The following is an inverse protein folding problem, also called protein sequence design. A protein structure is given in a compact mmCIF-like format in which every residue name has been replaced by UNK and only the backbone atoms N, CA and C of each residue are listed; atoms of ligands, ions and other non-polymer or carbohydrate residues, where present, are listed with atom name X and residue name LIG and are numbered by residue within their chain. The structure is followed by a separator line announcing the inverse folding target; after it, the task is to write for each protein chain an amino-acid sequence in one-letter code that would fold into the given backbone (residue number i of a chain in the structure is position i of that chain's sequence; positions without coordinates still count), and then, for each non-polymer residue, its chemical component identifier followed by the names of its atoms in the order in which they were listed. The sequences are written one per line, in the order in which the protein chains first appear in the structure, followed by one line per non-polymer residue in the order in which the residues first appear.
data_IF_988090656642
#
_entry.id   IF_988090656642
#
_cell.length_a   1.000
_cell.length_b   1.000
_cell.length_c   1.000
_cell.angle_alpha   90.00
_cell.angle_beta   90.00
_cell.angle_gamma   90.00
#
_symmetry.space_group_name_H-M   'P 1'
#
loop_
_entity.id
_entity.type
_entity.pdbx_description
1 polymer ?
#
# COMPACT_ATOMS: atom_id res chain seq x y z
N UNK A 1 9.44 8.12 14.17
CA UNK A 1 9.51 8.88 12.53
C UNK A 1 9.12 7.38 11.52
N UNK A 2 8.20 6.56 11.13
CA UNK A 2 8.65 5.17 10.29
C UNK A 2 9.23 5.83 8.92
N UNK A 3 10.32 4.80 7.91
CA UNK A 3 10.62 5.17 7.37
C UNK A 3 10.90 3.31 6.61
N UNK A 4 9.75 3.41 5.42
CA UNK A 4 9.96 2.04 4.61
C UNK A 4 10.77 1.68 4.15
N UNK A 5 11.13 0.27 4.54
CA UNK A 5 12.56 -0.19 4.19
C UNK A 5 12.21 -1.00 2.69
N UNK A 6 12.05 0.14 2.14
CA UNK A 6 11.75 -0.32 0.39
C UNK A 6 13.14 -1.47 0.10
N UNK A 7 14.19 -1.52 0.12
CA UNK A 7 15.41 -2.09 -0.82
C UNK A 7 15.61 -2.72 0.05
N UNK A 8 15.40 -3.17 1.10
CA UNK A 8 14.98 -4.55 1.29
C UNK A 8 14.04 -5.36 1.42
N UNK A 9 12.80 -5.17 1.51
CA UNK A 9 11.81 -5.15 0.26
C UNK A 9 12.08 -6.08 -0.90
N UNK A 10 12.44 -5.08 -1.94
CA UNK A 10 13.07 -5.12 -3.25
C UNK A 10 13.84 -5.77 -3.18
N UNK A 11 14.89 -6.15 -2.39
CA UNK A 11 16.01 -7.50 -2.39
C UNK A 11 15.39 -9.09 -2.31
N UNK A 12 14.26 -8.18 -1.14
CA UNK A 12 13.78 -9.91 -0.75
C UNK A 12 12.62 -10.88 -2.50
N UNK A 13 11.94 -9.41 -2.35
CA UNK A 13 10.97 -9.50 -4.00
C UNK A 13 12.28 -10.19 -4.80
N UNK A 14 13.14 -9.83 -5.41
CA UNK A 14 14.19 -9.75 -6.41
C UNK A 14 14.80 -10.80 -6.25
N UNK A 15 15.25 -11.52 -5.04
CA UNK A 15 15.92 -12.67 -4.87
C UNK A 15 15.95 -13.40 -3.73
N UNK A 16 14.99 -13.73 -3.41
CA UNK A 16 14.48 -14.30 -2.14
C UNK A 16 13.27 -15.35 -2.67
N UNK A 17 12.09 -14.26 -2.97
CA UNK A 17 10.95 -14.62 -3.16
C UNK A 17 10.41 -14.81 -4.78
N UNK A 18 11.07 -14.65 -5.51
CA UNK A 18 10.90 -15.35 -6.93
C UNK A 18 10.75 -14.30 -7.80
N UNK A 19 10.63 -13.20 -7.80
CA UNK A 19 9.95 -12.17 -8.53
C UNK A 19 11.34 -12.00 -9.81
N UNK A 20 12.19 -11.89 -9.66
CA UNK A 20 13.10 -11.71 -10.84
C UNK A 20 12.91 -13.03 -12.05
N UNK A 21 13.09 -14.09 -11.22
CA UNK A 21 12.97 -15.12 -12.16
C UNK A 21 11.62 -15.01 -12.95
N UNK A 22 10.39 -15.01 -12.18
CA UNK A 22 9.05 -14.93 -12.87
C UNK A 22 9.46 -13.60 -13.89
N UNK A 23 9.46 -12.20 -13.90
CA UNK A 23 9.73 -11.57 -14.51
C UNK A 23 10.68 -11.56 -16.02
N UNK A 24 11.76 -12.16 -15.83
CA UNK A 24 13.16 -12.96 -16.57
C UNK A 24 12.23 -14.02 -17.76
N UNK A 25 11.12 -14.48 -17.41
CA UNK A 25 10.39 -15.62 -17.79
C UNK A 25 8.92 -15.31 -18.55
N UNK A 26 8.70 -13.45 -18.43
CA UNK A 26 7.50 -12.75 -19.50
C UNK A 26 6.44 -13.62 -18.51
N UNK A 27 5.81 -13.73 -16.94
CA UNK A 27 5.02 -13.96 -16.49
C UNK A 27 4.27 -13.37 -16.20
N UNK A 28 4.72 -11.91 -16.11
CA UNK A 28 4.15 -11.02 -15.85
C UNK A 28 4.01 -9.69 -16.93
N UNK A 29 3.98 -10.38 -18.08
CA UNK A 29 4.20 -9.22 -19.35
C UNK A 29 5.24 -8.70 -19.71
N UNK A 30 4.49 -7.30 -19.71
CA UNK A 30 5.55 -6.24 -19.53
C UNK A 30 6.00 -5.61 -18.40
N UNK A 31 5.90 -6.32 -17.10
CA UNK A 31 6.34 -5.89 -15.84
C UNK A 31 7.45 -5.77 -15.87
N UNK A 32 8.85 -4.63 -15.72
CA UNK A 32 10.13 -4.59 -15.72
C UNK A 32 10.24 -4.68 -14.21
N UNK A 33 11.91 -4.68 -13.53
CA UNK A 33 12.36 -4.41 -12.60
C UNK A 33 12.26 -2.87 -12.55
N UNK A 34 12.74 -1.97 -13.26
CA UNK A 34 12.27 -0.34 -12.53
C UNK A 34 10.82 -0.04 -12.68
N UNK A 35 9.87 -0.72 -13.36
CA UNK A 35 8.78 -0.29 -12.50
C UNK A 35 8.16 -1.13 -11.43
N UNK A 36 8.70 -2.11 -11.11
CA UNK A 36 8.78 -2.77 -9.53
C UNK A 36 9.14 -1.54 -8.31
N UNK A 37 10.37 -1.07 -8.81
CA UNK A 37 10.98 -0.26 -8.29
C UNK A 37 10.58 0.93 -7.79
N UNK A 38 10.06 1.69 -8.79
CA UNK A 38 9.14 2.58 -8.63
C UNK A 38 7.91 2.34 -7.67
N UNK A 39 7.18 1.60 -8.41
CA UNK A 39 5.99 1.22 -7.33
C UNK A 39 6.03 1.38 -5.79
N UNK A 40 7.49 0.48 -5.69
CA UNK A 40 7.67 0.15 -4.72
C UNK A 40 8.17 1.10 -3.73
N UNK A 41 8.94 2.21 -4.10
CA UNK A 41 9.31 3.54 -3.76
C UNK A 41 8.24 4.48 -3.56
N UNK A 42 7.42 4.75 -4.78
CA UNK A 42 6.28 5.24 -4.14
C UNK A 42 4.90 4.99 -3.28
N UNK A 43 4.79 3.89 -3.11
CA UNK A 43 4.16 2.91 -1.97
C UNK A 43 4.75 3.11 -0.44
N UNK A 44 6.12 3.10 -0.33
CA UNK A 44 7.17 3.30 0.72
C UNK A 44 6.65 5.12 0.90
N UNK A 45 6.92 5.55 0.06
CA UNK A 45 6.59 7.25 -0.08
C UNK A 45 5.75 7.44 0.59
N UNK A 46 4.18 6.96 0.14
CA UNK A 46 3.14 7.20 0.23
C UNK A 46 2.62 6.72 2.51
N UNK A 47 3.30 5.32 2.65
CA UNK A 47 3.59 4.87 3.57
C UNK A 47 4.51 6.42 4.39
N UNK A 48 5.45 6.52 4.42
CA UNK A 48 6.05 7.50 5.13
C UNK A 48 6.38 8.84 5.41
N UNK A 49 5.56 9.60 4.01
CA UNK A 49 5.29 11.09 4.04
C UNK A 49 3.47 11.04 4.37
N UNK A 50 2.72 10.69 4.30
CA UNK A 50 1.06 10.64 4.04
C UNK A 50 0.89 10.08 5.14
N UNK A 51 0.78 8.63 5.43
CA UNK A 51 0.25 7.61 6.34
C UNK A 51 0.75 7.57 7.57
N UNK A 52 2.00 7.49 7.52
CA UNK A 52 2.48 7.49 9.41
C UNK A 52 2.71 8.88 10.05
N UNK A 53 2.26 10.02 9.51
CA UNK A 53 2.28 11.17 10.16
C UNK A 53 0.85 11.30 11.10
N UNK A 54 -0.35 10.14 10.22
CA UNK A 54 -1.85 10.35 10.57
C UNK A 54 -1.93 9.33 11.64
N UNK A 55 -0.77 8.20 12.21
CA UNK A 55 -0.91 7.46 12.98
C UNK A 55 -1.30 7.81 14.69
N UNK A 56 -0.49 8.30 14.62
CA UNK A 56 -0.79 9.17 16.37
C UNK A 56 -2.03 10.41 16.48
N UNK A 57 -2.33 10.74 14.89
CA UNK A 57 -3.64 11.12 15.35
C UNK A 57 -4.76 10.30 15.31
N UNK A 58 -4.66 9.07 15.36
CA UNK A 58 -5.51 7.88 14.98
C UNK A 58 -5.84 7.29 16.02
N UNK A 59 -4.34 7.34 16.73
CA UNK A 59 -4.84 6.44 17.81
C UNK A 59 -5.70 7.68 19.16
N UNK A 60 -4.88 8.75 19.24
CA UNK A 60 -5.19 9.95 20.22
C UNK A 60 -6.80 10.22 20.32
N UNK A 61 -7.53 9.71 18.89
CA UNK A 61 -8.87 10.19 18.63
C UNK A 61 -10.16 9.30 18.86
N UNK A 62 -8.96 8.08 17.79
CA UNK A 62 -10.10 7.18 17.30
C UNK A 62 -11.39 7.12 16.42
N UNK A 63 -12.12 5.96 16.20
CA UNK A 63 -13.21 6.54 15.90
C UNK A 63 -14.72 6.61 16.37
N UNK A 64 -15.50 7.58 16.09
CA UNK A 64 -16.77 7.83 16.95
C UNK A 64 -18.19 7.41 16.02
N UNK A 65 -18.72 6.46 17.20
CA UNK A 65 -20.09 6.43 16.66
C UNK A 65 -21.02 6.77 17.16
N UNK A 66 -21.67 7.69 16.94
CA UNK A 66 -22.98 8.65 17.25
C UNK A 66 -24.21 8.94 15.63
N UNK A 67 -25.04 8.33 16.35
CA UNK A 67 -26.35 8.76 15.50
C UNK A 67 -26.85 7.95 14.00
N UNK A 68 -25.93 5.98 14.83
CA UNK A 68 -26.07 5.64 13.82
C UNK A 68 -24.44 5.51 12.42
N UNK A 69 -24.33 6.82 12.68
CA UNK A 69 -22.95 7.31 11.40
C UNK A 69 -21.27 7.18 12.59
N UNK A 70 -20.47 6.61 12.05
CA UNK A 70 -19.12 6.62 12.22
C UNK A 70 -18.42 7.68 11.42
N UNK A 71 -17.71 8.04 13.14
CA UNK A 71 -16.36 9.49 12.21
C UNK A 71 -15.25 8.98 12.77
N UNK A 72 -14.89 9.12 11.70
CA UNK A 72 -13.22 8.70 11.47
C UNK A 72 -12.08 9.61 12.30
N UNK A 73 -10.98 9.28 12.68
CA UNK A 73 -9.72 10.44 13.10
C UNK A 73 -9.49 11.70 11.90
N UNK A 74 -9.29 12.73 12.58
CA UNK A 74 -9.37 13.82 11.51
C UNK A 74 -8.31 13.55 10.45
N UNK A 75 -8.30 14.12 8.76
CA UNK A 75 -6.84 13.64 8.17
C UNK A 75 -7.40 12.76 7.38
N UNK A 76 -8.15 11.35 7.91
CA UNK A 76 -7.88 10.29 7.51
C UNK A 76 -8.81 10.08 6.28
N UNK A 77 -9.90 10.90 5.66
CA UNK A 77 -11.12 10.83 4.94
C UNK A 77 -10.23 12.00 3.83
N UNK A 78 -9.55 12.63 4.04
CA UNK A 78 -8.44 13.11 3.11
C UNK A 78 -7.35 11.92 2.60
N UNK A 79 -6.36 11.61 3.61
CA UNK A 79 -5.78 10.54 3.20
C UNK A 79 -5.92 9.21 2.01
N UNK A 80 -7.58 8.91 2.80
CA UNK A 80 -7.94 7.77 2.45
C UNK A 80 -8.90 8.29 0.58
N UNK A 81 -8.68 9.49 0.28
CA UNK A 81 -9.63 10.31 -1.07
C UNK A 81 -7.76 10.14 -1.77
N UNK A 82 -6.66 10.43 -1.02
CA UNK A 82 -5.08 10.82 -1.60
C UNK A 82 -5.11 9.02 -2.27
N UNK A 83 -5.54 7.71 -0.88
CA UNK A 83 -5.12 6.71 -1.45
C UNK A 83 -5.92 6.13 -2.53
N UNK A 84 -6.93 6.29 -3.14
CA UNK A 84 -8.03 6.33 -4.28
C UNK A 84 -7.49 6.83 -4.90
N UNK A 85 -6.88 7.98 -4.95
CA UNK A 85 -6.20 8.70 -6.02
C UNK A 85 -4.67 7.64 -7.22
N UNK A 86 -4.28 7.32 -5.84
CA UNK A 86 -3.49 6.67 -6.13
C UNK A 86 -3.50 4.90 -6.58
N UNK A 87 -4.79 5.01 -6.59
CA UNK A 87 -5.16 3.19 -7.18
C UNK A 87 -4.66 2.21 -6.13
N UNK A 88 -4.17 2.12 -4.83
CA UNK A 88 -3.55 1.79 -3.95
C UNK A 88 -4.45 0.54 -3.95
N UNK A 89 -6.07 0.49 -3.75
CA UNK A 89 -6.83 -0.34 -3.30
C UNK A 89 -6.85 -1.22 -4.38
N UNK A 90 -6.46 -1.45 -5.62
CA UNK A 90 -6.77 -2.60 -6.34
C UNK A 90 -5.27 -2.69 -7.14
N UNK A 91 -3.63 -2.74 -6.56
CA UNK A 91 -2.42 -3.38 -7.33
C UNK A 91 -2.78 -4.16 -7.63
N UNK A 92 -2.88 -5.69 -6.93
CA UNK A 92 -3.70 -6.93 -7.45
C UNK A 92 -4.79 -7.20 -8.44
N UNK A 93 -5.95 -6.06 -8.52
CA UNK A 93 -6.91 -5.85 -9.08
C UNK A 93 -6.88 -6.13 -10.49
N UNK A 94 -7.87 -7.47 -10.84
CA UNK A 94 -7.77 -7.48 -12.70
C UNK A 94 -8.02 -6.08 -12.97
N UNK A 95 -8.05 -5.94 -14.28
CA UNK A 95 -7.73 -4.72 -14.96
C UNK A 95 -9.20 -4.25 -15.59
N UNK A 96 -10.02 -5.68 -15.57
CA UNK A 96 -11.66 -5.79 -16.10
C UNK A 96 -12.17 -4.76 -15.42
N UNK A 97 -12.07 -5.01 -13.91
CA UNK A 97 -12.61 -4.15 -12.75
C UNK A 97 -12.12 -2.82 -12.04
N UNK A 98 -10.72 -2.52 -13.28
CA UNK A 98 -9.91 -1.16 -12.72
C UNK A 98 -8.74 -1.19 -12.56
N UNK A 99 -8.82 -2.43 -11.93
CA UNK A 99 -7.29 -3.06 -10.96
C UNK A 99 -6.05 -2.70 -11.81
N UNK A 100 -4.83 -2.55 -11.51
CA UNK A 100 -3.74 -2.62 -12.14
C UNK A 100 -3.05 -3.96 -12.42
N UNK A 101 -3.30 -5.25 -12.40
CA UNK A 101 -2.87 -6.61 -12.89
C UNK A 101 -1.40 -7.31 -11.96
N UNK A 102 -1.04 -6.21 -11.25
CA UNK A 102 0.20 -6.30 -10.41
C UNK A 102 0.22 -7.59 -9.49
N UNK A 103 1.48 -8.50 -9.59
CA UNK A 103 1.56 -9.54 -8.69
C UNK A 103 1.21 -9.35 -7.04
N UNK A 104 0.37 -10.37 -6.67
CA UNK A 104 0.12 -10.39 -5.33
C UNK A 104 1.12 -9.96 -4.62
N UNK A 105 2.69 -10.53 -4.95
CA UNK A 105 3.30 -10.44 -4.18
C UNK A 105 3.78 -8.80 -4.07
N UNK A 106 3.82 -7.97 -4.95
CA UNK A 106 3.82 -6.83 -5.12
C UNK A 106 3.00 -5.77 -3.94
N UNK A 107 1.51 -6.55 -4.11
CA UNK A 107 0.52 -5.75 -3.05
C UNK A 107 0.90 -6.00 -1.76
N UNK A 108 1.35 -7.61 -1.26
CA UNK A 108 1.89 -7.93 0.60
C UNK A 108 2.83 -6.80 0.62
N UNK A 109 3.94 -6.42 -0.54
CA UNK A 109 5.40 -5.36 -0.14
C UNK A 109 4.88 -4.73 0.43
N UNK A 110 3.72 -3.57 -0.56
CA UNK A 110 2.87 -2.55 0.05
C UNK A 110 2.30 -2.36 1.21
N UNK A 111 1.61 -3.83 1.12
CA UNK A 111 0.74 -3.31 2.39
C UNK A 111 1.64 -3.76 3.57
N UNK A 112 2.52 -4.40 3.86
CA UNK A 112 3.68 -4.36 5.07
C UNK A 112 3.93 -2.94 5.08
N UNK A 113 4.20 -1.90 4.07
CA UNK A 113 4.92 -0.78 4.42
C UNK A 113 3.65 -0.07 5.01
N UNK A 114 2.68 -0.24 4.66
CA UNK A 114 1.18 0.81 5.13
C UNK A 114 0.94 0.25 6.01
N UNK A 115 0.95 -1.01 6.30
CA UNK A 115 0.43 -1.65 8.40
C UNK A 115 1.65 -0.99 9.01
N UNK A 116 2.54 -0.82 8.52
CA UNK A 116 3.58 -0.63 9.48
C UNK A 116 3.91 0.26 9.69
N UNK A 117 3.34 1.39 9.22
CA UNK A 117 2.89 3.09 9.31
C UNK A 117 1.69 3.33 10.04
N UNK A 118 0.97 3.01 9.63
CA UNK A 118 -0.51 3.06 10.59
C UNK A 118 -1.39 1.66 10.64
N UNK A 119 -1.27 0.94 11.31
CA UNK A 119 -2.01 -0.43 11.21
C UNK A 119 -3.46 -0.04 11.33
N UNK A 120 -4.02 0.57 12.33
CA UNK A 120 -5.21 1.15 12.31
C UNK A 120 -5.91 1.70 10.85
N UNK A 121 -5.55 2.89 9.93
CA UNK A 121 -6.00 2.91 8.26
C UNK A 121 -5.78 1.98 7.69
N UNK A 122 -4.54 1.16 7.47
CA UNK A 122 -4.29 0.05 6.73
C UNK A 122 -4.86 -0.76 6.74
N UNK A 123 -5.77 -1.52 7.73
CA UNK A 123 -6.76 -2.09 7.46
C UNK A 123 -8.00 -1.79 7.36
N UNK A 124 -8.66 -1.06 7.10
CA UNK A 124 -9.56 -0.04 6.35
C UNK A 124 -9.58 -0.74 5.22
N UNK A 125 -8.94 -0.09 4.11
CA UNK A 125 -8.42 -0.91 2.92
C UNK A 125 -8.54 -2.45 2.84
N UNK A 126 -7.72 -3.21 3.56
CA UNK A 126 -7.43 -4.34 3.60
C UNK A 126 -9.06 -4.95 3.49
N UNK A 127 -9.67 -4.88 4.26
CA UNK A 127 -11.42 -5.16 4.11
C UNK A 127 -12.09 -4.74 3.16
N UNK A 128 -11.96 -4.26 2.24
CA UNK A 128 -12.55 -4.01 0.53
C UNK A 128 -12.04 -4.79 -0.51
#
# INVERSE_FOLDING_TARGET
MYKAPVEDIAFTLKHVAGLKPALDSGTFGDLGEDLVDAILAEAGRFASEEVAPLYKIGDEHGAVLKDAAVTTPPGWKELYRRWIEGGWNALSGPEEFGGQGLPTMLGVAALEMWNSAAMAFGIGPTLT
#
